data_IF_566077082192
#
_entry.id   IF_566077082192
#
_cell.length_a   1.000
_cell.length_b   1.000
_cell.length_c   1.000
_cell.angle_alpha   90.00
_cell.angle_beta   90.00
_cell.angle_gamma   90.00
#
_symmetry.space_group_name_H-M   'P 1'
#
loop_
_entity.id
_entity.type
_entity.pdbx_description
1 polymer ?
2 polymer ?
3 polymer ?
4 non-polymer ?
5 non-polymer ?
6 non-polymer ?
7 non-polymer ?
8 water ?
#
# COMPACT_ATOMS: atom_id res chain seq x y z
N UNK A 1 -0.70 -8.63 4.27
CA UNK A 1 0.04 -8.92 5.53
C UNK A 1 0.42 -10.39 5.60
N UNK A 2 1.72 -10.66 5.66
CA UNK A 2 2.25 -12.01 5.76
C UNK A 2 2.58 -12.30 7.22
N UNK A 3 2.13 -13.45 7.72
CA UNK A 3 2.41 -13.84 9.09
C UNK A 3 1.66 -13.07 10.16
N UNK A 4 0.56 -12.43 9.79
CA UNK A 4 -0.23 -11.69 10.76
C UNK A 4 -1.40 -12.51 11.24
N UNK A 5 -2.45 -11.82 11.68
CA UNK A 5 -3.65 -12.47 12.18
C UNK A 5 -4.85 -11.68 11.72
N UNK A 6 -6.01 -12.31 11.67
CA UNK A 6 -7.22 -11.61 11.26
C UNK A 6 -7.62 -10.66 12.38
N UNK A 7 -7.74 -9.37 12.04
CA UNK A 7 -8.12 -8.36 13.03
C UNK A 7 -9.52 -8.65 13.56
N UNK A 8 -9.76 -8.28 14.82
CA UNK A 8 -11.08 -8.44 15.40
C UNK A 8 -11.96 -7.55 14.53
N UNK A 9 -13.13 -8.04 14.14
CA UNK A 9 -14.03 -7.29 13.27
C UNK A 9 -14.21 -5.84 13.68
N UNK A 10 -13.86 -4.93 12.77
CA UNK A 10 -13.97 -3.50 12.98
C UNK A 10 -13.13 -2.93 14.13
N UNK A 11 -12.02 -3.60 14.46
CA UNK A 11 -11.14 -3.15 15.54
C UNK A 11 -10.12 -2.11 15.06
N UNK A 12 -10.09 -1.87 13.75
CA UNK A 12 -9.19 -0.90 13.13
C UNK A 12 -10.16 -0.01 12.34
N UNK A 13 -11.01 0.76 13.04
CA UNK A 13 -12.01 1.64 12.42
C UNK A 13 -11.53 2.75 11.49
N UNK A 14 -10.24 3.05 11.52
CA UNK A 14 -9.66 4.09 10.67
C UNK A 14 -9.15 3.51 9.34
N UNK A 15 -9.10 2.17 9.27
CA UNK A 15 -8.63 1.51 8.05
C UNK A 15 -9.68 1.57 6.95
N UNK A 16 -9.26 2.03 5.77
CA UNK A 16 -10.16 2.07 4.63
C UNK A 16 -9.55 1.27 3.48
N UNK A 17 -10.40 0.89 2.55
CA UNK A 17 -9.96 0.17 1.36
C UNK A 17 -10.18 1.09 0.17
N UNK A 18 -9.14 1.27 -0.65
CA UNK A 18 -9.25 2.10 -1.86
C UNK A 18 -9.62 1.11 -2.96
N UNK A 19 -10.71 1.40 -3.66
CA UNK A 19 -11.25 0.52 -4.68
C UNK A 19 -11.51 1.24 -6.00
N UNK A 20 -11.12 0.60 -7.10
CA UNK A 20 -11.33 1.15 -8.44
C UNK A 20 -11.91 0.06 -9.34
N UNK A 21 -12.58 -0.89 -8.71
CA UNK A 21 -13.15 -2.03 -9.43
C UNK A 21 -12.89 -3.19 -8.49
N UNK A 22 -11.70 -3.16 -7.90
CA UNK A 22 -11.24 -4.17 -6.93
C UNK A 22 -10.42 -3.40 -5.90
N UNK A 23 -10.18 -4.03 -4.75
CA UNK A 23 -9.35 -3.43 -3.72
C UNK A 23 -7.94 -3.34 -4.29
N UNK A 24 -7.29 -2.19 -4.16
CA UNK A 24 -5.93 -2.06 -4.69
C UNK A 24 -4.94 -1.40 -3.72
N UNK A 25 -5.45 -0.77 -2.67
CA UNK A 25 -4.61 -0.12 -1.67
C UNK A 25 -5.42 0.17 -0.41
N UNK A 26 -4.70 0.46 0.66
CA UNK A 26 -5.34 0.79 1.92
C UNK A 26 -5.23 2.29 2.12
N UNK A 27 -5.74 2.76 3.25
CA UNK A 27 -5.68 4.18 3.58
C UNK A 27 -6.15 4.36 5.01
N UNK A 28 -5.99 5.56 5.54
CA UNK A 28 -6.40 5.87 6.91
C UNK A 28 -7.26 7.12 6.97
N UNK A 29 -8.38 7.02 7.67
CA UNK A 29 -9.29 8.15 7.83
C UNK A 29 -8.72 9.06 8.91
N UNK A 30 -8.41 10.32 8.56
CA UNK A 30 -7.85 11.25 9.54
C UNK A 30 -8.85 12.32 10.04
N UNK A 31 -9.92 12.52 9.28
CA UNK A 31 -11.03 13.40 9.65
C UNK A 31 -12.23 12.97 8.81
N UNK A 32 -13.44 13.39 9.17
CA UNK A 32 -14.62 12.94 8.43
C UNK A 32 -14.70 13.22 6.92
N UNK A 33 -13.71 13.93 6.39
CA UNK A 33 -13.69 14.23 4.96
C UNK A 33 -12.36 13.92 4.28
N UNK A 34 -11.37 13.46 5.05
CA UNK A 34 -10.06 13.18 4.48
C UNK A 34 -9.42 11.85 4.84
N UNK A 35 -8.78 11.26 3.84
CA UNK A 35 -8.06 10.00 3.98
C UNK A 35 -6.63 10.20 3.52
N UNK A 36 -5.69 9.58 4.23
CA UNK A 36 -4.28 9.67 3.84
C UNK A 36 -3.83 8.28 3.41
N UNK A 37 -3.10 8.24 2.29
CA UNK A 37 -2.63 6.98 1.73
C UNK A 37 -1.24 7.20 1.12
N UNK A 38 -0.82 6.29 0.25
CA UNK A 38 0.47 6.37 -0.42
C UNK A 38 0.31 7.01 -1.79
N UNK A 39 1.28 7.82 -2.20
CA UNK A 39 1.22 8.46 -3.51
C UNK A 39 1.28 7.46 -4.65
N UNK A 40 1.96 6.33 -4.45
CA UNK A 40 2.03 5.35 -5.53
C UNK A 40 0.69 4.64 -5.76
N UNK A 41 -0.26 4.90 -4.87
CA UNK A 41 -1.62 4.36 -4.96
C UNK A 41 -2.52 5.26 -5.79
N UNK A 42 -1.96 6.33 -6.36
CA UNK A 42 -2.75 7.24 -7.18
C UNK A 42 -3.46 6.59 -8.37
N UNK A 43 -4.71 7.00 -8.56
CA UNK A 43 -5.55 6.60 -9.69
C UNK A 43 -6.48 7.80 -9.86
N UNK A 44 -6.88 8.10 -11.09
CA UNK A 44 -7.74 9.24 -11.35
C UNK A 44 -9.14 9.09 -10.76
N UNK A 45 -9.56 7.85 -10.58
CA UNK A 45 -10.87 7.53 -10.00
C UNK A 45 -10.68 6.56 -8.85
N UNK A 46 -11.13 6.96 -7.67
CA UNK A 46 -11.00 6.11 -6.48
C UNK A 46 -12.25 6.15 -5.63
N UNK A 47 -12.70 4.98 -5.20
CA UNK A 47 -13.84 4.87 -4.31
C UNK A 47 -13.28 4.41 -2.96
N UNK A 48 -13.61 5.13 -1.91
CA UNK A 48 -13.15 4.80 -0.57
C UNK A 48 -14.20 3.96 0.15
N UNK A 49 -13.79 2.82 0.68
CA UNK A 49 -14.70 1.94 1.39
C UNK A 49 -14.30 1.88 2.87
N UNK A 50 -15.19 2.40 3.70
CA UNK A 50 -14.97 2.45 5.15
C UNK A 50 -15.84 1.44 5.88
N UNK A 51 -15.46 1.13 7.12
CA UNK A 51 -16.22 0.17 7.92
C UNK A 51 -16.16 -1.26 7.42
N UNK A 52 -15.14 -1.57 6.64
CA UNK A 52 -14.95 -2.89 6.08
C UNK A 52 -14.21 -3.90 6.94
N UNK A 53 -14.63 -5.15 6.85
CA UNK A 53 -13.92 -6.24 7.51
C UNK A 53 -13.68 -7.24 6.39
N UNK A 54 -14.76 -7.80 5.84
CA UNK A 54 -14.69 -8.73 4.72
C UNK A 54 -14.98 -7.88 3.48
N UNK A 55 -13.95 -7.62 2.68
CA UNK A 55 -14.14 -6.79 1.49
C UNK A 55 -14.94 -7.44 0.38
N UNK A 56 -15.22 -8.74 0.52
CA UNK A 56 -15.97 -9.46 -0.50
C UNK A 56 -17.39 -9.85 -0.08
N UNK A 57 -17.83 -9.30 1.05
CA UNK A 57 -19.18 -9.58 1.55
C UNK A 57 -19.79 -8.28 2.09
N UNK A 58 -21.04 -8.02 1.71
CA UNK A 58 -21.76 -6.84 2.20
C UNK A 58 -22.23 -7.23 3.60
N UNK A 59 -21.53 -6.71 4.60
CA UNK A 59 -21.80 -7.01 6.00
C UNK A 59 -22.82 -6.11 6.68
N UNK A 60 -22.95 -4.89 6.19
CA UNK A 60 -23.89 -3.94 6.78
C UNK A 60 -23.33 -2.74 7.54
N UNK A 61 -22.01 -2.67 7.68
CA UNK A 61 -21.37 -1.55 8.39
C UNK A 61 -20.61 -0.62 7.44
N UNK A 62 -20.55 -0.98 6.17
CA UNK A 62 -19.80 -0.22 5.19
C UNK A 62 -20.37 1.11 4.73
N UNK A 63 -19.46 2.00 4.32
CA UNK A 63 -19.78 3.30 3.77
C UNK A 63 -18.92 3.44 2.52
N UNK A 64 -19.57 3.65 1.38
CA UNK A 64 -18.88 3.81 0.10
C UNK A 64 -18.94 5.27 -0.32
N UNK A 65 -17.79 5.90 -0.43
CA UNK A 65 -17.72 7.31 -0.81
C UNK A 65 -16.62 7.55 -1.85
N UNK A 66 -16.95 8.29 -2.90
CA UNK A 66 -15.99 8.59 -3.96
C UNK A 66 -14.98 9.68 -3.57
N UNK A 67 -13.81 9.61 -4.20
CA UNK A 67 -12.76 10.59 -3.95
C UNK A 67 -13.05 11.83 -4.80
N UNK A 68 -13.27 12.96 -4.14
CA UNK A 68 -13.55 14.22 -4.84
C UNK A 68 -12.25 14.90 -5.26
N UNK A 69 -11.24 14.82 -4.39
CA UNK A 69 -9.94 15.40 -4.65
C UNK A 69 -8.86 14.41 -4.27
N UNK A 70 -7.85 14.27 -5.13
CA UNK A 70 -6.73 13.35 -4.89
C UNK A 70 -5.47 14.18 -5.04
N UNK A 71 -4.76 14.36 -3.93
CA UNK A 71 -3.55 15.19 -3.91
C UNK A 71 -2.30 14.45 -3.44
N UNK A 72 -1.39 14.19 -4.37
CA UNK A 72 -0.14 13.52 -4.06
C UNK A 72 0.85 14.56 -3.55
N UNK A 73 1.79 14.12 -2.72
CA UNK A 73 2.80 15.04 -2.21
C UNK A 73 3.54 15.61 -3.42
N UNK A 74 3.77 16.93 -3.45
CA UNK A 74 4.47 17.56 -4.57
C UNK A 74 5.89 17.08 -4.85
N UNK A 75 6.53 16.46 -3.87
CA UNK A 75 7.90 15.97 -4.05
C UNK A 75 8.00 14.45 -4.19
N UNK A 76 6.88 13.78 -4.43
CA UNK A 76 6.87 12.33 -4.60
C UNK A 76 7.74 11.91 -5.77
N UNK A 77 8.63 10.94 -5.53
CA UNK A 77 9.50 10.41 -6.57
C UNK A 77 9.05 8.98 -6.82
N UNK A 78 8.56 8.71 -8.03
CA UNK A 78 8.06 7.38 -8.38
C UNK A 78 9.13 6.30 -8.52
N UNK A 79 10.39 6.68 -8.45
CA UNK A 79 11.49 5.72 -8.55
C UNK A 79 12.12 5.41 -7.19
N UNK A 80 12.44 6.46 -6.43
CA UNK A 80 13.07 6.29 -5.11
C UNK A 80 12.00 6.09 -4.04
N UNK A 81 10.77 6.47 -4.36
CA UNK A 81 9.62 6.38 -3.48
C UNK A 81 9.67 7.34 -2.30
N UNK A 82 10.54 8.34 -2.41
CA UNK A 82 10.65 9.37 -1.37
C UNK A 82 9.37 10.20 -1.42
N UNK A 83 8.83 10.54 -0.25
CA UNK A 83 7.60 11.32 -0.11
C UNK A 83 6.38 10.56 -0.63
N UNK A 84 6.31 9.26 -0.33
CA UNK A 84 5.20 8.43 -0.79
C UNK A 84 3.97 8.63 0.11
N UNK A 85 3.29 9.74 -0.10
CA UNK A 85 2.12 10.08 0.68
C UNK A 85 1.14 10.86 -0.20
N UNK A 86 -0.14 10.63 0.04
CA UNK A 86 -1.20 11.24 -0.74
C UNK A 86 -2.44 11.48 0.11
N UNK A 87 -3.16 12.55 -0.19
CA UNK A 87 -4.39 12.89 0.52
C UNK A 87 -5.58 12.76 -0.41
N UNK A 88 -6.69 12.27 0.13
CA UNK A 88 -7.92 12.11 -0.62
C UNK A 88 -9.06 12.80 0.12
N UNK A 89 -9.72 13.74 -0.54
CA UNK A 89 -10.86 14.41 0.07
C UNK A 89 -12.08 13.67 -0.42
N UNK A 90 -12.92 13.24 0.50
CA UNK A 90 -14.14 12.50 0.18
C UNK A 90 -15.22 13.42 -0.38
N UNK A 91 -16.04 12.89 -1.29
CA UNK A 91 -17.11 13.66 -1.91
C UNK A 91 -18.15 14.14 -0.89
N UNK A 92 -18.24 13.44 0.23
CA UNK A 92 -19.17 13.77 1.30
C UNK A 92 -18.58 13.30 2.63
N UNK A 93 -18.87 14.03 3.72
CA UNK A 93 -18.37 13.67 5.05
C UNK A 93 -18.95 12.33 5.48
N UNK A 94 -18.09 11.44 5.96
CA UNK A 94 -18.56 10.13 6.41
C UNK A 94 -19.22 10.21 7.78
N UNK A 95 -20.07 9.23 8.08
CA UNK A 95 -20.76 9.18 9.36
C UNK A 95 -19.87 8.42 10.33
N UNK A 96 -19.35 9.13 11.33
CA UNK A 96 -18.48 8.52 12.32
C UNK A 96 -19.23 7.68 13.35
N UNK A 97 -18.70 6.50 13.61
CA UNK A 97 -19.29 5.57 14.58
C UNK A 97 -18.19 4.65 15.11
N UNK A 98 -18.58 3.63 15.86
CA UNK A 98 -17.61 2.70 16.43
C UNK A 98 -16.79 1.94 15.39
N UNK A 99 -17.35 1.78 14.19
CA UNK A 99 -16.69 1.05 13.12
C UNK A 99 -16.06 1.92 12.03
N UNK A 100 -16.32 3.22 12.07
CA UNK A 100 -15.75 4.17 11.13
C UNK A 100 -15.28 5.34 11.98
N UNK A 101 -13.98 5.37 12.26
CA UNK A 101 -13.41 6.40 13.12
C UNK A 101 -12.09 6.95 12.59
N UNK A 102 -11.72 8.12 13.09
CA UNK A 102 -10.49 8.76 12.68
C UNK A 102 -9.30 8.33 13.54
N UNK A 103 -8.11 8.45 12.98
CA UNK A 103 -6.89 8.14 13.70
C UNK A 103 -6.09 9.44 13.78
N UNK A 104 -5.48 9.68 14.93
CA UNK A 104 -4.70 10.90 15.14
C UNK A 104 -3.38 10.91 14.40
N UNK A 105 -2.95 12.09 13.98
CA UNK A 105 -1.67 12.27 13.33
C UNK A 105 -0.64 12.28 14.44
N UNK A 106 0.64 12.05 14.12
CA UNK A 106 1.70 12.04 15.15
C UNK A 106 1.87 13.36 15.88
N UNK A 107 2.13 13.27 17.19
CA UNK A 107 2.38 14.45 18.00
C UNK A 107 3.84 14.84 17.79
N UNK A 108 4.64 13.84 17.43
CA UNK A 108 6.08 13.98 17.16
C UNK A 108 6.52 12.62 16.60
N UNK A 109 7.76 12.52 16.17
CA UNK A 109 8.28 11.26 15.62
C UNK A 109 8.54 10.23 16.70
N UNK A 110 7.97 9.04 16.52
CA UNK A 110 8.17 7.96 17.47
C UNK A 110 9.55 7.35 17.26
N UNK A 111 10.26 7.05 18.35
CA UNK A 111 11.60 6.48 18.27
C UNK A 111 11.62 4.99 17.92
N UNK A 112 12.81 4.49 17.55
CA UNK A 112 12.98 3.09 17.22
C UNK A 112 12.62 2.26 18.45
N UNK A 113 11.96 1.13 18.22
CA UNK A 113 11.57 0.27 19.32
C UNK A 113 10.09 0.42 19.67
N UNK A 114 9.45 1.46 19.17
CA UNK A 114 8.03 1.69 19.42
C UNK A 114 7.21 0.60 18.73
N UNK A 115 6.34 -0.06 19.49
CA UNK A 115 5.49 -1.12 18.94
C UNK A 115 4.29 -0.51 18.23
N UNK A 116 3.97 -1.04 17.05
CA UNK A 116 2.87 -0.53 16.25
C UNK A 116 1.97 -1.60 15.67
N UNK A 117 0.85 -1.16 15.10
CA UNK A 117 -0.10 -2.06 14.46
C UNK A 117 -0.21 -1.73 12.97
N UNK A 118 0.12 -2.71 12.13
CA UNK A 118 0.04 -2.56 10.69
C UNK A 118 -1.16 -3.39 10.25
N UNK A 119 -1.93 -2.89 9.28
CA UNK A 119 -3.10 -3.64 8.82
C UNK A 119 -3.38 -3.47 7.34
N UNK A 120 -4.09 -4.43 6.78
CA UNK A 120 -4.42 -4.37 5.37
C UNK A 120 -4.97 -5.65 4.77
N UNK A 121 -5.42 -5.56 3.52
CA UNK A 121 -5.96 -6.70 2.79
C UNK A 121 -4.98 -7.18 1.72
N UNK A 122 -3.69 -6.92 1.94
CA UNK A 122 -2.68 -7.34 0.98
C UNK A 122 -2.42 -8.83 1.02
N UNK A 123 -1.58 -9.30 0.10
CA UNK A 123 -1.18 -10.70 -0.01
C UNK A 123 -0.69 -11.23 1.35
N UNK A 124 -1.09 -12.46 1.69
CA UNK A 124 -0.68 -13.06 2.96
C UNK A 124 0.45 -14.07 2.81
N UNK A 125 0.93 -14.26 1.58
CA UNK A 125 2.01 -15.21 1.32
C UNK A 125 3.29 -14.57 0.80
N UNK A 126 4.42 -15.07 1.29
CA UNK A 126 5.74 -14.59 0.85
C UNK A 126 6.04 -15.15 -0.54
N UNK A 127 5.57 -16.38 -0.77
CA UNK A 127 5.74 -17.04 -2.05
C UNK A 127 4.36 -17.46 -2.54
N UNK A 128 3.98 -16.96 -3.71
CA UNK A 128 2.68 -17.27 -4.26
C UNK A 128 1.75 -16.14 -3.86
N UNK A 129 0.45 -16.32 -4.07
CA UNK A 129 -0.50 -15.27 -3.73
C UNK A 129 -1.79 -15.76 -3.09
N UNK A 130 -2.20 -15.05 -2.05
CA UNK A 130 -3.44 -15.31 -1.34
C UNK A 130 -3.97 -13.97 -0.88
N UNK A 131 -5.06 -13.54 -1.51
CA UNK A 131 -5.70 -12.28 -1.19
C UNK A 131 -6.80 -12.57 -0.17
N UNK A 132 -6.63 -12.10 1.08
CA UNK A 132 -7.60 -12.32 2.15
C UNK A 132 -8.91 -11.56 2.03
N UNK A 133 -9.99 -12.21 2.45
CA UNK A 133 -11.30 -11.57 2.47
C UNK A 133 -11.33 -10.63 3.66
N UNK A 134 -10.78 -11.12 4.78
CA UNK A 134 -10.77 -10.39 6.05
C UNK A 134 -9.53 -9.58 6.33
N UNK A 135 -9.74 -8.40 6.91
CA UNK A 135 -8.64 -7.50 7.25
C UNK A 135 -7.63 -8.18 8.15
N UNK A 136 -6.35 -8.07 7.77
CA UNK A 136 -5.26 -8.67 8.51
C UNK A 136 -4.52 -7.62 9.35
N UNK A 137 -3.99 -8.07 10.47
CA UNK A 137 -3.29 -7.24 11.43
C UNK A 137 -1.91 -7.80 11.75
N UNK A 138 -0.99 -6.92 12.12
CA UNK A 138 0.37 -7.31 12.46
C UNK A 138 0.96 -6.34 13.46
N UNK A 139 1.43 -6.86 14.60
CA UNK A 139 2.07 -6.01 15.59
C UNK A 139 3.55 -6.07 15.30
N UNK A 140 4.16 -4.91 15.08
CA UNK A 140 5.58 -4.85 14.76
C UNK A 140 6.18 -3.54 15.20
N UNK A 141 7.49 -3.53 15.51
CA UNK A 141 8.20 -2.33 15.96
C UNK A 141 8.89 -1.50 14.88
N UNK A 142 9.03 -0.21 15.15
CA UNK A 142 9.75 0.69 14.28
C UNK A 142 11.20 0.25 14.50
N UNK A 143 11.94 0.03 13.42
CA UNK A 143 13.32 -0.41 13.52
C UNK A 143 14.32 0.74 13.50
N UNK A 144 15.50 0.53 14.10
CA UNK A 144 16.53 1.58 14.12
C UNK A 144 16.88 1.92 12.68
N UNK A 145 17.02 3.22 12.39
CA UNK A 145 17.34 3.66 11.04
C UNK A 145 18.60 3.00 10.50
N UNK A 146 19.56 2.72 11.37
CA UNK A 146 20.81 2.07 10.95
C UNK A 146 20.55 0.67 10.41
N UNK A 147 19.60 -0.04 11.01
CA UNK A 147 19.25 -1.38 10.56
C UNK A 147 18.49 -1.30 9.24
N UNK A 148 17.67 -0.27 9.10
CA UNK A 148 16.88 -0.05 7.88
C UNK A 148 17.86 0.22 6.74
N UNK A 149 18.85 1.06 7.01
CA UNK A 149 19.88 1.42 6.04
C UNK A 149 20.68 0.19 5.63
N UNK A 150 21.03 -0.64 6.62
CA UNK A 150 21.85 -1.83 6.38
C UNK A 150 21.09 -2.85 5.51
N UNK A 151 19.77 -2.88 5.66
CA UNK A 151 18.93 -3.79 4.88
C UNK A 151 18.69 -3.29 3.46
N UNK A 152 18.69 -1.96 3.30
CA UNK A 152 18.45 -1.33 2.00
C UNK A 152 19.56 -0.30 1.76
N UNK A 153 20.79 -0.76 1.47
CA UNK A 153 21.93 0.13 1.22
C UNK A 153 21.68 1.24 0.20
N UNK A 154 21.81 2.49 0.66
CA UNK A 154 21.63 3.64 -0.21
C UNK A 154 20.23 3.94 -0.72
N UNK A 155 19.22 3.30 -0.14
CA UNK A 155 17.84 3.50 -0.59
C UNK A 155 16.89 4.11 0.44
N UNK A 156 17.38 4.39 1.64
CA UNK A 156 16.54 4.94 2.70
C UNK A 156 16.76 6.43 2.98
N UNK A 157 15.68 7.21 2.90
CA UNK A 157 15.76 8.65 3.19
C UNK A 157 15.17 8.92 4.57
N UNK A 158 15.31 10.14 5.09
CA UNK A 158 14.74 10.46 6.40
C UNK A 158 13.21 10.49 6.38
N UNK A 159 12.63 10.35 5.19
CA UNK A 159 11.17 10.33 5.06
C UNK A 159 10.65 8.89 5.06
N UNK A 160 11.53 7.96 5.43
CA UNK A 160 11.21 6.54 5.46
C UNK A 160 11.60 5.90 6.78
N UNK A 161 10.89 4.85 7.15
CA UNK A 161 11.17 4.13 8.38
C UNK A 161 10.85 2.65 8.15
N UNK A 162 11.73 1.78 8.62
CA UNK A 162 11.50 0.35 8.48
C UNK A 162 10.71 -0.11 9.70
N UNK A 163 9.73 -0.97 9.47
CA UNK A 163 8.90 -1.49 10.56
C UNK A 163 8.82 -2.98 10.29
N UNK A 164 9.07 -3.79 11.32
CA UNK A 164 9.01 -5.22 11.10
C UNK A 164 10.08 -5.99 11.83
N UNK A 165 10.60 -7.02 11.16
CA UNK A 165 11.60 -7.91 11.75
C UNK A 165 12.73 -8.23 10.79
N UNK A 166 13.96 -8.10 11.28
CA UNK A 166 15.14 -8.38 10.46
C UNK A 166 15.22 -9.86 10.10
N UNK A 167 14.58 -10.71 10.90
CA UNK A 167 14.56 -12.14 10.64
C UNK A 167 13.47 -12.52 9.64
N UNK A 168 12.65 -11.54 9.25
CA UNK A 168 11.56 -11.79 8.32
C UNK A 168 10.42 -12.56 8.97
N UNK A 169 9.64 -13.26 8.14
CA UNK A 169 8.53 -14.05 8.65
C UNK A 169 7.21 -13.34 8.76
N UNK A 170 7.24 -12.06 9.13
CA UNK A 170 6.04 -11.24 9.27
C UNK A 170 6.33 -9.91 8.59
N UNK A 171 5.38 -9.41 7.78
CA UNK A 171 5.63 -8.18 7.04
C UNK A 171 4.35 -7.78 6.28
N UNK A 172 4.37 -6.60 5.70
CA UNK A 172 3.25 -6.16 4.87
C UNK A 172 3.57 -6.75 3.49
N UNK A 173 2.61 -6.72 2.58
CA UNK A 173 2.83 -7.28 1.24
C UNK A 173 1.88 -6.60 0.24
N UNK A 174 2.07 -6.87 -1.05
CA UNK A 174 1.26 -6.24 -2.09
C UNK A 174 -0.23 -6.16 -1.83
N UNK A 175 -0.73 -4.92 -1.81
CA UNK A 175 -2.13 -4.69 -1.54
C UNK A 175 -2.32 -3.98 -0.20
N UNK A 176 -1.27 -3.96 0.62
CA UNK A 176 -1.32 -3.28 1.91
C UNK A 176 -0.97 -1.80 1.76
N UNK A 177 -0.29 -1.47 0.66
CA UNK A 177 0.15 -0.11 0.36
C UNK A 177 -0.86 0.97 0.67
N UNK A 178 -0.38 2.04 1.27
CA UNK A 178 -1.23 3.16 1.62
C UNK A 178 -1.89 3.00 2.97
N UNK A 179 -1.85 1.77 3.49
CA UNK A 179 -2.44 1.46 4.78
C UNK A 179 -1.70 2.03 5.96
N UNK A 180 -2.28 1.89 7.16
CA UNK A 180 -1.73 2.38 8.41
C UNK A 180 -0.72 1.59 9.22
N UNK A 181 0.13 2.34 9.92
CA UNK A 181 1.08 1.84 10.89
C UNK A 181 0.77 2.78 12.05
N UNK A 182 0.01 2.29 13.02
CA UNK A 182 -0.38 3.09 14.16
C UNK A 182 0.35 2.66 15.43
N UNK A 183 0.94 3.63 16.11
CA UNK A 183 1.69 3.37 17.33
C UNK A 183 1.15 4.29 18.42
N UNK A 184 0.69 3.69 19.52
CA UNK A 184 0.14 4.45 20.64
C UNK A 184 -0.95 5.44 20.20
N UNK A 185 -1.84 4.95 19.33
CA UNK A 185 -2.94 5.77 18.85
C UNK A 185 -2.59 6.84 17.82
N UNK A 186 -1.37 6.82 17.29
CA UNK A 186 -0.96 7.81 16.30
C UNK A 186 -0.46 7.16 15.02
N UNK A 187 -0.85 7.75 13.88
CA UNK A 187 -0.44 7.24 12.57
C UNK A 187 1.01 7.64 12.28
N UNK A 188 1.95 6.74 12.56
CA UNK A 188 3.37 7.02 12.35
C UNK A 188 3.91 6.55 11.00
N UNK A 189 3.20 5.62 10.35
CA UNK A 189 3.67 5.13 9.07
C UNK A 189 2.59 4.81 8.07
N UNK A 190 2.98 4.76 6.80
CA UNK A 190 2.09 4.41 5.70
C UNK A 190 2.80 3.31 4.92
N UNK A 191 2.11 2.19 4.69
CA UNK A 191 2.70 1.08 3.95
C UNK A 191 3.18 1.59 2.59
N UNK A 192 4.46 1.39 2.30
CA UNK A 192 5.03 1.89 1.06
C UNK A 192 5.71 0.87 0.15
N UNK A 193 6.89 0.40 0.55
CA UNK A 193 7.64 -0.53 -0.28
C UNK A 193 8.56 -1.48 0.47
N UNK A 194 9.22 -2.34 -0.30
CA UNK A 194 10.16 -3.29 0.26
C UNK A 194 10.54 -4.32 -0.79
N UNK A 195 11.55 -5.13 -0.52
CA UNK A 195 11.95 -6.18 -1.47
C UNK A 195 11.32 -7.48 -1.01
N UNK A 196 10.41 -8.01 -1.82
CA UNK A 196 9.71 -9.23 -1.46
C UNK A 196 8.83 -8.94 -0.26
N UNK A 197 8.42 -10.01 0.43
CA UNK A 197 7.57 -9.86 1.59
C UNK A 197 7.99 -10.86 2.65
N UNK A 198 8.23 -10.38 3.87
CA UNK A 198 8.63 -11.22 4.99
C UNK A 198 9.93 -11.97 4.80
N UNK A 199 10.81 -11.43 3.96
CA UNK A 199 12.11 -12.06 3.71
C UNK A 199 13.11 -11.55 4.75
N UNK A 200 14.05 -12.40 5.17
CA UNK A 200 15.06 -11.99 6.14
C UNK A 200 15.92 -10.86 5.58
N UNK A 201 16.25 -9.89 6.41
CA UNK A 201 17.09 -8.75 6.03
C UNK A 201 16.41 -7.73 5.10
N UNK A 202 15.09 -7.84 4.92
CA UNK A 202 14.35 -6.90 4.10
C UNK A 202 12.97 -6.59 4.67
N UNK A 203 12.94 -5.93 5.84
CA UNK A 203 11.66 -5.56 6.47
C UNK A 203 10.99 -4.49 5.62
N UNK A 204 9.68 -4.34 5.77
CA UNK A 204 8.99 -3.34 4.98
C UNK A 204 9.44 -1.91 5.29
N UNK A 205 9.38 -1.06 4.27
CA UNK A 205 9.74 0.34 4.39
C UNK A 205 8.43 1.12 4.35
N UNK A 206 8.32 2.11 5.23
CA UNK A 206 7.09 2.89 5.37
C UNK A 206 7.36 4.39 5.32
N UNK A 207 6.38 5.14 4.83
CA UNK A 207 6.50 6.60 4.78
C UNK A 207 6.41 7.09 6.23
N UNK A 208 7.39 7.90 6.62
CA UNK A 208 7.46 8.45 7.99
C UNK A 208 6.51 9.64 8.10
N UNK A 209 5.27 9.36 8.52
CA UNK A 209 4.22 10.36 8.63
C UNK A 209 4.52 11.59 9.48
N UNK A 210 5.32 11.44 10.53
CA UNK A 210 5.65 12.57 11.40
C UNK A 210 6.36 13.72 10.69
N UNK A 211 6.89 13.46 9.49
CA UNK A 211 7.56 14.49 8.71
C UNK A 211 6.57 15.27 7.84
N UNK A 212 5.33 14.79 7.78
CA UNK A 212 4.31 15.41 6.93
C UNK A 212 3.10 16.02 7.61
N UNK A 213 3.14 16.16 8.93
CA UNK A 213 1.99 16.73 9.63
C UNK A 213 1.65 18.15 9.16
N UNK A 214 2.68 18.97 8.97
CA UNK A 214 2.47 20.34 8.50
C UNK A 214 1.87 20.34 7.10
N UNK A 215 2.41 19.50 6.22
CA UNK A 215 1.88 19.41 4.85
C UNK A 215 0.44 18.94 4.83
N UNK A 216 0.13 17.93 5.63
CA UNK A 216 -1.22 17.39 5.71
C UNK A 216 -2.21 18.44 6.20
N UNK A 217 -1.88 19.09 7.30
CA UNK A 217 -2.74 20.12 7.87
C UNK A 217 -2.92 21.32 6.94
N UNK A 218 -1.83 21.74 6.29
CA UNK A 218 -1.88 22.87 5.37
C UNK A 218 -2.74 22.54 4.15
N UNK A 219 -2.57 21.32 3.62
CA UNK A 219 -3.31 20.87 2.45
C UNK A 219 -4.81 20.78 2.72
N UNK A 220 -5.18 20.23 3.86
CA UNK A 220 -6.59 20.10 4.24
C UNK A 220 -7.25 21.46 4.37
N UNK A 221 -6.55 22.40 5.02
CA UNK A 221 -7.06 23.75 5.21
C UNK A 221 -7.20 24.55 3.92
N UNK A 222 -6.38 24.22 2.93
CA UNK A 222 -6.41 24.91 1.64
C UNK A 222 -7.33 24.26 0.61
N UNK A 223 -7.92 23.12 0.96
CA UNK A 223 -8.81 22.41 0.04
C UNK A 223 -10.13 22.00 0.69
N UNK B 1 11.00 -12.68 -30.85
CA UNK B 1 10.30 -11.57 -30.10
C UNK B 1 11.33 -10.88 -29.20
N UNK B 2 10.99 -9.68 -28.68
CA UNK B 2 11.91 -8.94 -27.81
C UNK B 2 12.30 -9.74 -26.56
N UNK B 3 13.53 -9.53 -26.09
CA UNK B 3 14.02 -10.26 -24.92
C UNK B 3 13.20 -10.10 -23.64
N UNK B 4 12.69 -8.90 -23.40
CA UNK B 4 11.92 -8.64 -22.20
C UNK B 4 10.64 -9.47 -22.09
N UNK B 5 10.15 -9.94 -23.24
CA UNK B 5 8.94 -10.77 -23.29
C UNK B 5 9.15 -12.14 -22.67
N UNK B 6 10.40 -12.57 -22.58
CA UNK B 6 10.75 -13.87 -22.05
C UNK B 6 11.06 -13.86 -20.55
N UNK B 7 11.06 -12.66 -19.96
CA UNK B 7 11.34 -12.52 -18.55
C UNK B 7 10.08 -12.73 -17.72
N UNK B 8 10.23 -13.30 -16.50
CA UNK B 8 9.08 -13.54 -15.64
C UNK B 8 8.46 -12.20 -15.23
N UNK B 9 7.15 -12.19 -14.92
CA UNK B 9 6.46 -10.97 -14.51
C UNK B 9 7.11 -10.38 -13.26
N UNK B 10 7.27 -9.06 -13.26
CA UNK B 10 7.94 -8.38 -12.16
C UNK B 10 6.99 -7.51 -11.34
N UNK B 11 6.73 -7.96 -10.11
CA UNK B 11 5.84 -7.24 -9.21
C UNK B 11 6.43 -5.90 -8.76
N UNK B 12 7.72 -5.88 -8.49
CA UNK B 12 8.34 -4.64 -8.07
C UNK B 12 8.27 -4.42 -6.56
N UNK B 13 8.93 -3.37 -6.07
CA UNK B 13 8.98 -3.02 -4.65
C UNK B 13 7.77 -2.39 -3.97
N UNK B 14 6.84 -1.81 -4.73
CA UNK B 14 5.66 -1.20 -4.11
C UNK B 14 4.76 -2.30 -3.55
N UNK B 15 4.40 -2.15 -2.27
CA UNK B 15 3.66 -3.19 -1.55
C UNK B 15 2.18 -2.98 -1.20
N UNK C 1 1.11 -1.28 -4.19
CA UNK C 1 -0.34 -1.42 -4.50
C UNK C 1 -0.57 -2.78 -5.16
N UNK C 2 -1.85 -3.09 -5.43
CA UNK C 2 -2.19 -4.32 -6.12
C UNK C 2 -2.79 -3.86 -7.46
N UNK C 3 -1.94 -3.79 -8.47
CA UNK C 3 -2.36 -3.36 -9.80
C UNK C 3 -2.34 -4.53 -10.76
N UNK C 4 -3.47 -4.82 -11.40
CA UNK C 4 -3.54 -5.92 -12.34
C UNK C 4 -3.00 -5.51 -13.71
N UNK C 5 -1.98 -6.24 -14.17
CA UNK C 5 -1.35 -5.97 -15.45
C UNK C 5 -1.21 -7.27 -16.21
N UNK C 6 -0.85 -7.16 -17.49
CA UNK C 6 -0.67 -8.33 -18.34
C UNK C 6 0.79 -8.55 -18.65
N UNK C 7 1.18 -9.81 -18.79
CA UNK C 7 2.54 -10.17 -19.15
C UNK C 7 2.47 -11.33 -20.13
N UNK C 8 3.48 -11.44 -20.97
CA UNK C 8 3.53 -12.52 -21.94
C UNK C 8 4.17 -13.74 -21.29
N UNK C 9 3.42 -14.84 -21.30
CA UNK C 9 3.89 -16.12 -20.76
C UNK C 9 4.38 -16.92 -21.96
N UNK C 10 5.69 -16.92 -22.15
CA UNK C 10 6.31 -17.62 -23.29
C UNK C 10 5.97 -19.10 -23.37
N UNK C 11 5.93 -19.77 -22.22
CA UNK C 11 5.61 -21.20 -22.18
C UNK C 11 4.19 -21.46 -22.67
N UNK C 12 3.26 -20.62 -22.23
CA UNK C 12 1.85 -20.75 -22.61
C UNK C 12 1.54 -20.18 -23.99
N UNK C 13 2.40 -19.28 -24.47
CA UNK C 13 2.21 -18.69 -25.78
C UNK C 13 1.10 -17.65 -25.81
N UNK C 14 0.82 -17.04 -24.66
CA UNK C 14 -0.22 -16.03 -24.56
C UNK C 14 0.01 -15.13 -23.35
N UNK C 15 -0.74 -14.02 -23.30
CA UNK C 15 -0.64 -13.08 -22.20
C UNK C 15 -1.60 -13.40 -21.07
N UNK C 16 -1.11 -13.25 -19.85
CA UNK C 16 -1.89 -13.54 -18.65
C UNK C 16 -1.76 -12.37 -17.68
N UNK C 17 -2.60 -12.37 -16.66
CA UNK C 17 -2.57 -11.31 -15.67
C UNK C 17 -1.64 -11.65 -14.52
N UNK C 18 -1.15 -10.61 -13.84
CA UNK C 18 -0.27 -10.76 -12.69
C UNK C 18 -0.42 -9.51 -11.84
N UNK C 19 0.04 -9.58 -10.60
CA UNK C 19 -0.03 -8.44 -9.70
C UNK C 19 1.23 -7.60 -9.77
N UNK C 20 1.06 -6.36 -10.23
CA UNK C 20 2.15 -5.39 -10.33
C UNK C 20 1.98 -4.47 -9.13
N UNK C 21 3.09 -4.18 -8.45
CA UNK C 21 3.05 -3.33 -7.27
C UNK C 21 2.75 -1.87 -7.53
N UNK C 22 2.89 -1.42 -8.77
CA UNK C 22 2.62 -0.02 -9.06
C UNK C 22 3.82 0.86 -9.33
N UNK C 23 5.03 0.34 -9.09
CA UNK C 23 6.24 1.11 -9.35
C UNK C 23 7.38 0.24 -9.87
N UNK C 24 8.30 0.88 -10.59
CA UNK C 24 9.49 0.22 -11.16
C UNK C 24 9.19 -0.92 -12.12
N UNK C 25 8.19 -0.73 -12.98
CA UNK C 25 7.80 -1.76 -13.94
C UNK C 25 8.89 -2.14 -14.92
N UNK C 26 8.92 -3.42 -15.26
CA UNK C 26 9.85 -3.92 -16.27
C UNK C 26 9.01 -3.86 -17.55
N UNK C 27 9.61 -4.22 -18.68
CA UNK C 27 8.87 -4.12 -19.95
C UNK C 27 7.79 -5.16 -20.24
N UNK C 28 7.87 -6.34 -19.64
CA UNK C 28 6.84 -7.36 -19.83
C UNK C 28 5.74 -7.04 -18.83
N UNK C 29 5.07 -5.92 -19.09
CA UNK C 29 4.02 -5.38 -18.23
C UNK C 29 3.16 -4.49 -19.11
N UNK C 30 1.91 -4.89 -19.32
CA UNK C 30 0.99 -4.15 -20.18
C UNK C 30 -0.36 -3.91 -19.53
N UNK C 31 -1.05 -2.86 -19.98
CA UNK C 31 -2.37 -2.53 -19.44
C UNK C 31 -3.51 -3.29 -20.12
N UNK C 32 -3.18 -4.03 -21.18
CA UNK C 32 -4.19 -4.82 -21.89
C UNK C 32 -3.59 -6.04 -22.57
N UNK C 33 -4.40 -7.08 -22.77
CA UNK C 33 -3.94 -8.30 -23.41
C UNK C 33 -3.58 -8.01 -24.86
N UNK C 34 -4.33 -7.09 -25.47
CA UNK C 34 -4.10 -6.71 -26.87
C UNK C 34 -2.72 -6.07 -27.04
N UNK C 35 -2.39 -5.11 -26.19
CA UNK C 35 -1.10 -4.45 -26.29
C UNK C 35 0.02 -5.45 -26.00
N UNK C 36 -0.23 -6.37 -25.08
CA UNK C 36 0.74 -7.40 -24.73
C UNK C 36 1.02 -8.34 -25.90
N UNK C 37 -0.03 -8.84 -26.55
CA UNK C 37 0.14 -9.74 -27.68
C UNK C 37 0.74 -9.03 -28.90
N UNK C 38 0.41 -7.77 -29.06
CA UNK C 38 0.92 -6.96 -30.17
C UNK C 38 2.43 -6.81 -30.03
N UNK C 39 2.88 -6.56 -28.81
CA UNK C 39 4.30 -6.37 -28.51
C UNK C 39 5.11 -7.66 -28.36
N UNK C 40 4.52 -8.64 -27.68
CA UNK C 40 5.22 -9.90 -27.39
C UNK C 40 4.72 -11.17 -28.06
N UNK C 41 3.60 -11.09 -28.77
CA UNK C 41 3.03 -12.26 -29.43
C UNK C 41 3.90 -12.95 -30.47
N UNK C 42 4.89 -12.23 -30.99
CA UNK C 42 5.77 -12.80 -31.98
C UNK C 42 5.22 -12.72 -33.39
N UNK C 43 5.85 -13.47 -34.31
CA UNK C 43 5.43 -13.49 -35.71
#
# INVERSE_FOLDING_TARGET
IVGGYTCQENSVPYQVSLNSGYHFCGGSLINDQWVVSAAHCYKSRIQVRLGEHNINVLEGNEQFVNAAKIIKHPNFDRKTLNNDIMLIKLSSPVKLNARVATVALPSSCAPAGTQCLISGWGNTLSSGVNEPDLLQCLDAPLLPQADCEASYPGKITDNMVCVGFLEGGKDSCQGDAGGPVVCNGELQGIVSWGYGCALPDNPGVYTKVCNYVDWIQDTIAAN
RPDFCLEPPYTGPCK
ARIIRYFYNAKAGLCQTFVYGGCRAKRNNFKSAEDCMRTCGGA
#
